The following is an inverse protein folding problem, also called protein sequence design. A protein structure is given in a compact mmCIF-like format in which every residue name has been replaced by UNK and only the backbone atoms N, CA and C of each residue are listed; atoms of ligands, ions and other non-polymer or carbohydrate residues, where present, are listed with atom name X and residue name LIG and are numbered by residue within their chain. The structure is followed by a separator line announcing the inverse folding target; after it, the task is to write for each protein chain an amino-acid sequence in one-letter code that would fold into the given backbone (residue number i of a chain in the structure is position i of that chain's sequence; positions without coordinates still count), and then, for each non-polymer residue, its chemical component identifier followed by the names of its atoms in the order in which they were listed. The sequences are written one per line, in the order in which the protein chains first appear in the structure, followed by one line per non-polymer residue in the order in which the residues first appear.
data_IF_556072743278
#
_entry.id   IF_556072743278
#
_cell.length_a   1.000
_cell.length_b   1.000
_cell.length_c   1.000
_cell.angle_alpha   90.00
_cell.angle_beta   90.00
_cell.angle_gamma   90.00
#
_symmetry.space_group_name_H-M   'P 1'
#
loop_
_entity.id
_entity.type
_entity.pdbx_description
1 polymer ?
#
# COMPACT_ATOMS: atom_id res chain seq x y z
N UNK A 1 2.77 -4.20 0.25
CA UNK A 1 1.43 -4.56 0.22
C UNK A 1 0.93 -5.15 -1.29
N UNK A 2 0.38 -6.27 -0.19
CA UNK A 2 -0.33 -7.40 -1.72
C UNK A 2 -2.21 -7.02 -1.21
N UNK A 3 -2.29 -7.27 -2.58
CA UNK A 3 -4.17 -6.95 -2.76
C UNK A 3 -4.52 -8.49 -3.00
N UNK A 4 -5.75 -8.96 -2.67
CA UNK A 4 -6.62 -9.44 -2.94
C UNK A 4 -7.66 -9.44 -3.74
N UNK A 5 -7.84 -9.69 -4.63
CA UNK A 5 -8.92 -9.17 -5.67
C UNK A 5 -9.74 -10.33 -5.80
N UNK A 6 -11.10 -10.17 -5.78
CA UNK A 6 -12.46 -10.82 -5.96
C UNK A 6 -12.48 -11.56 -7.62
N UNK A 7 -12.57 -13.01 -7.32
CA UNK A 7 -12.53 -12.94 -8.89
C UNK A 7 -13.66 -12.57 -9.86
N UNK A 8 -15.08 -11.85 -9.31
CA UNK A 8 -15.35 -11.17 -10.02
C UNK A 8 -15.58 -9.96 -9.70
N UNK A 9 -14.27 -8.99 -10.67
CA UNK A 9 -14.93 -7.51 -10.65
C UNK A 9 -15.91 -7.60 -11.85
N UNK A 10 -16.74 -6.03 -11.22
CA UNK A 10 -17.66 -5.91 -12.32
C UNK A 10 -17.00 -5.18 -13.49
N UNK A 11 -17.21 -6.10 -14.71
CA UNK A 11 -16.66 -5.74 -15.91
C UNK A 11 -16.93 -3.86 -16.04
N UNK A 12 -15.56 -3.57 -16.49
CA UNK A 12 -15.50 -2.22 -17.09
C UNK A 12 -15.00 -1.32 -15.87
N UNK A 13 -14.75 -1.84 -14.76
CA UNK A 13 -14.23 -0.75 -13.62
C UNK A 13 -12.89 -1.18 -12.97
N UNK A 14 -12.26 -0.37 -12.98
CA UNK A 14 -10.63 -0.89 -12.61
C UNK A 14 -10.69 -1.34 -11.23
N UNK A 15 -10.02 -2.93 -11.32
CA UNK A 15 -9.89 -3.46 -9.54
C UNK A 15 -9.51 -2.91 -8.70
N UNK A 16 -10.44 -2.00 -7.80
CA UNK A 16 -10.22 -1.31 -6.38
C UNK A 16 -10.21 -2.98 -5.67
N UNK A 17 -9.31 -3.29 -4.78
CA UNK A 17 -8.61 -4.70 -3.79
C UNK A 17 -9.77 -4.14 -2.80
N UNK A 18 -10.02 -5.04 -2.86
CA UNK A 18 -11.27 -5.44 -1.64
C UNK A 18 -10.63 -5.92 -0.41
N UNK A 19 -9.65 -6.40 -0.57
CA UNK A 19 -8.63 -6.57 0.43
C UNK A 19 -7.46 -6.12 0.66
N UNK A 20 -6.29 -5.88 1.45
CA UNK A 20 -5.34 -5.40 1.24
C UNK A 20 -4.32 -5.84 2.75
N UNK A 21 -3.15 -6.77 2.48
CA UNK A 21 -2.20 -6.89 3.78
C UNK A 21 -0.64 -6.14 3.45
N UNK A 22 0.09 -5.71 4.88
CA UNK A 22 0.90 -5.53 5.06
C UNK A 22 1.85 -6.08 4.51
N UNK A 23 3.17 -6.46 3.93
CA UNK A 23 4.05 -7.26 3.80
C UNK A 23 5.53 -6.74 3.95
N UNK A 24 5.86 -7.27 4.71
CA UNK A 24 8.01 -6.82 4.67
C UNK A 24 8.29 -7.66 4.19
N UNK A 25 8.57 -7.56 2.87
CA UNK A 25 9.47 -8.09 1.81
C UNK A 25 10.90 -7.27 1.23
N UNK A 26 11.66 -7.66 1.35
CA UNK A 26 13.04 -6.94 1.12
C UNK A 26 13.44 -6.67 -0.37
N UNK A 27 12.44 -7.49 -1.52
CA UNK A 27 12.92 -7.81 -2.95
C UNK A 27 11.83 -6.77 -3.11
N UNK A 28 10.55 -7.15 -2.67
CA UNK A 28 9.53 -5.85 -3.25
C UNK A 28 10.22 -4.41 -2.93
N UNK A 29 10.71 -4.64 -1.95
CA UNK A 29 10.81 -2.86 -1.02
C UNK A 29 12.16 -2.62 -2.48
N UNK A 30 12.94 -3.57 -2.63
CA UNK A 30 14.09 -2.99 -3.31
C UNK A 30 13.91 -2.78 -4.98
N UNK A 31 13.14 -3.79 -5.47
CA UNK A 31 12.51 -3.80 -6.83
C UNK A 31 11.77 -2.14 -7.19
N UNK A 32 11.14 -2.11 -6.45
CA UNK A 32 9.89 -0.41 -5.75
C UNK A 32 11.19 0.55 -6.27
N UNK A 33 11.81 0.49 -5.21
CA UNK A 33 12.60 1.63 -4.82
C UNK A 33 13.49 1.52 -6.29
N UNK A 34 14.47 0.40 -6.79
CA UNK A 34 15.46 0.74 -8.09
C UNK A 34 14.60 1.18 -8.99
N UNK A 35 13.36 0.73 -9.32
CA UNK A 35 12.47 1.18 -10.94
C UNK A 35 11.98 2.99 -10.41
N UNK A 36 11.82 3.86 -9.64
CA UNK A 36 11.90 4.98 -9.21
C UNK A 36 13.40 5.71 -9.74
N UNK A 37 14.78 5.14 -8.98
CA UNK A 37 15.52 5.59 -9.49
C UNK A 37 16.48 5.41 -10.41
N UNK A 38 15.96 4.09 -11.20
CA UNK A 38 16.08 4.03 -12.94
C UNK A 38 15.63 5.32 -13.94
N UNK A 39 14.39 5.89 -13.33
CA UNK A 39 13.84 6.91 -14.33
C UNK A 39 14.97 8.53 -13.53
N UNK A 40 14.62 8.40 -12.46
CA UNK A 40 15.19 9.88 -12.38
C UNK A 40 16.27 9.52 -10.59
N UNK A 41 17.60 9.14 -10.98
CA UNK A 41 18.21 9.49 -9.62
C UNK A 41 17.54 9.95 -8.28
N UNK A 42 17.34 11.21 -8.53
CA UNK A 42 16.90 13.03 -7.97
C UNK A 42 15.93 12.56 -7.62
N UNK A 43 14.77 11.42 -8.03
CA UNK A 43 13.46 11.30 -7.76
C UNK A 43 13.14 11.83 -6.14
N UNK A 44 12.21 13.26 -5.77
CA UNK A 44 11.62 12.99 -4.47
C UNK A 44 9.96 13.52 -5.07
N UNK A 45 9.34 13.04 -3.45
CA UNK A 45 7.99 12.92 -4.04
C UNK A 45 6.98 11.96 -3.50
N UNK A 46 5.70 11.58 -3.96
CA UNK A 46 5.14 10.42 -4.00
C UNK A 46 5.05 9.59 -5.44
N UNK A 47 5.12 8.21 -4.50
CA UNK A 47 5.63 7.40 -5.91
C UNK A 47 4.62 6.33 -5.31
N UNK A 48 3.73 5.55 -6.27
CA UNK A 48 3.09 4.20 -6.31
C UNK A 48 3.55 3.44 -7.34
N UNK A 49 4.23 2.19 -7.08
CA UNK A 49 4.35 1.67 -7.69
C UNK A 49 3.49 0.10 -7.62
N UNK A 50 3.36 -0.18 -8.75
CA UNK A 50 2.22 -1.54 -8.85
C UNK A 50 3.34 -2.43 -9.16
N UNK A 51 3.48 -3.59 -8.87
CA UNK A 51 4.56 -5.10 -9.00
C UNK A 51 3.23 -5.99 -9.17
N UNK A 52 3.62 -7.00 -9.65
CA UNK A 52 3.22 -8.35 -10.05
C UNK A 52 4.29 -9.59 -9.97
N UNK A 53 4.36 -10.19 -9.43
CA UNK A 53 5.10 -11.56 -9.57
C UNK A 53 4.94 -12.39 -11.19
N UNK A 54 5.75 -12.50 -11.52
CA UNK A 54 5.47 -13.84 -12.57
C UNK A 54 5.54 -15.29 -12.36
N UNK A 55 5.30 -15.97 -13.29
CA UNK A 55 5.38 -17.32 -13.08
C UNK A 55 6.30 -18.22 -12.94
N UNK A 56 7.67 -17.62 -12.33
CA UNK A 56 8.86 -17.62 -11.79
C UNK A 56 8.70 -17.13 -11.05
N UNK A 57 8.16 -16.67 -10.21
CA UNK A 57 8.02 -16.02 -8.59
C UNK A 57 9.52 -14.83 -8.86
N UNK A 58 9.25 -13.87 -9.95
CA UNK A 58 9.83 -13.23 -9.95
C UNK A 58 9.52 -11.93 -10.43
N UNK A 59 9.25 -10.72 -9.17
CA UNK A 59 8.39 -9.50 -9.07
C UNK A 59 9.42 -8.73 -9.90
N UNK A 60 8.08 -8.03 -10.62
CA UNK A 60 7.99 -6.96 -12.11
C UNK A 60 7.22 -5.82 -11.90
N UNK A 61 7.58 -4.91 -11.82
CA UNK A 61 7.15 -3.69 -12.12
C UNK A 61 6.20 -3.83 -13.19
N UNK A 62 4.98 -2.97 -13.31
CA UNK A 62 3.72 -3.42 -14.04
C UNK A 62 3.75 -1.47 -14.03
N UNK A 63 3.49 -0.77 -12.97
CA UNK A 63 3.17 0.52 -13.21
C UNK A 63 3.86 1.67 -12.29
N UNK A 64 3.91 2.58 -12.56
CA UNK A 64 4.39 3.78 -11.61
C UNK A 64 3.52 4.74 -12.07
N UNK A 65 2.85 5.06 -10.66
CA UNK A 65 2.17 6.22 -10.67
C UNK A 65 3.12 7.56 -9.90
N UNK A 66 3.25 8.73 -10.47
CA UNK A 66 4.08 10.11 -9.91
C UNK A 66 2.79 10.84 -9.59
N UNK A 67 3.17 11.30 -8.03
CA UNK A 67 2.06 12.24 -7.73
C UNK A 67 1.33 12.19 -7.02
N UNK A 68 0.82 10.55 -7.06
CA UNK A 68 -0.48 10.45 -6.24
C UNK A 68 -0.48 9.45 -5.47
N UNK A 69 -0.99 9.25 -4.61
CA UNK A 69 -1.53 8.52 -3.83
C UNK A 69 -2.22 7.72 -3.85
N UNK A 70 -1.79 6.02 -3.30
CA UNK A 70 -2.71 5.17 -3.66
C UNK A 70 -3.81 4.88 -3.12
N UNK A 71 -4.88 3.73 -4.09
CA UNK A 71 -6.52 4.24 -3.04
C UNK A 71 -7.05 3.72 -2.34
N UNK A 72 -5.52 2.50 -1.58
CA UNK A 72 -5.68 2.37 0.03
C UNK A 72 -4.99 3.27 0.77
N UNK A 73 -4.66 4.45 0.54
CA UNK A 73 -3.85 5.20 1.49
C UNK A 73 -4.55 5.38 2.95
N UNK A 74 -5.65 5.59 2.85
CA UNK A 74 -6.36 5.43 4.43
C UNK A 74 -5.69 4.23 5.16
N UNK A 75 -5.80 3.25 4.29
CA UNK A 75 -5.02 2.10 5.20
C UNK A 75 -4.07 2.67 6.41
N UNK A 76 -3.23 3.66 5.87
CA UNK A 76 -1.49 3.92 6.51
C UNK A 76 -2.45 4.69 7.06
N UNK A 77 -3.16 5.86 7.10
CA UNK A 77 -3.61 6.88 7.97
C UNK A 77 -4.18 5.86 9.23
N UNK A 78 -5.00 5.38 9.25
CA UNK A 78 -5.64 4.30 10.25
C UNK A 78 -4.54 3.76 10.84
N UNK A 79 -3.58 2.86 10.29
CA UNK A 79 -2.42 2.26 10.95
C UNK A 79 -1.19 3.16 11.71
N UNK A 80 -1.62 4.32 11.32
CA UNK A 80 -0.34 5.45 12.52
C UNK A 80 0.20 5.92 11.39
N UNK A 81 0.05 6.01 10.21
CA UNK A 81 1.18 6.37 9.08
C UNK A 81 -0.02 7.44 8.28
N UNK A 82 0.09 8.81 8.86
CA UNK A 82 -1.00 9.82 7.86
C UNK A 82 -0.01 10.30 6.73
N UNK A 83 0.49 9.44 5.84
CA UNK A 83 0.76 10.10 4.44
C UNK A 83 0.95 11.24 4.11
N UNK A 84 -0.33 11.81 3.18
CA UNK A 84 -0.69 12.97 2.86
C UNK A 84 -0.56 13.92 3.93
N UNK A 85 -0.86 13.72 5.18
CA UNK A 85 -0.87 15.06 6.21
C UNK A 85 1.28 15.29 6.43
N UNK A 86 2.04 14.41 6.23
CA UNK A 86 3.26 14.31 6.30
C UNK A 86 3.91 14.99 5.20
N UNK A 87 3.06 14.77 4.10
CA UNK A 87 3.87 15.12 2.41
C UNK A 87 3.11 16.57 2.31
N UNK A 88 1.92 17.56 3.32
CA UNK A 88 1.76 18.72 3.06
C UNK A 88 3.08 18.90 3.85
N UNK A 89 3.03 18.81 5.45
CA UNK A 89 4.18 19.18 6.18
C UNK A 89 5.97 19.25 5.40
N UNK A 90 5.93 18.23 5.13
CA UNK A 90 7.36 18.29 3.97
C UNK A 90 7.37 19.78 2.86
N UNK A 91 5.95 20.04 2.63
CA UNK A 91 6.10 21.12 1.59
C UNK A 91 6.06 22.52 2.23
N UNK A 92 5.50 22.37 3.31
CA UNK A 92 6.13 24.00 4.27
C UNK A 92 7.15 23.57 4.91
N UNK A 93 8.61 22.72 4.94
CA UNK A 93 9.21 22.50 5.45
C UNK A 93 9.45 22.30 7.08
N UNK A 94 8.04 21.69 7.36
CA UNK A 94 7.62 21.06 8.75
C UNK A 94 8.13 19.78 9.15
N UNK A 95 8.87 19.65 10.14
CA UNK A 95 9.40 18.33 10.83
C UNK A 95 8.23 17.45 10.43
N UNK A 96 8.22 16.17 10.54
CA UNK A 96 7.63 14.78 10.50
C UNK A 96 8.12 13.62 11.19
N UNK A 97 7.80 12.73 12.00
CA UNK A 97 8.08 11.65 12.66
C UNK A 97 8.91 10.69 12.42
N UNK A 98 9.96 10.71 12.39
CA UNK A 98 11.51 9.07 12.28
C UNK A 98 10.50 7.82 11.97
N UNK A 99 10.38 7.95 10.27
CA UNK A 99 10.07 6.84 9.58
C UNK A 99 10.82 5.98 9.48
N UNK A 100 10.98 4.44 9.28
CA UNK A 100 12.30 3.90 8.90
C UNK A 100 12.13 3.78 7.49
N UNK A 101 13.07 3.39 6.62
CA UNK A 101 12.95 3.98 5.12
C UNK A 101 11.79 2.79 4.75
N UNK A 102 12.19 1.66 5.22
CA UNK A 102 10.96 0.88 4.51
C UNK A 102 9.86 -0.03 5.50
N UNK A 103 8.87 -0.35 4.95
CA UNK A 103 8.06 -1.48 6.29
C UNK A 103 7.75 -0.28 7.13
N UNK A 104 7.28 0.52 7.25
CA UNK A 104 6.84 2.52 8.08
C UNK A 104 5.29 1.74 8.65
N UNK A 105 4.70 0.05 8.62
CA UNK A 105 3.72 -0.66 8.99
C UNK A 105 4.42 -1.67 9.39
N UNK A 106 3.93 -2.41 10.01
CA UNK A 106 3.78 -3.68 11.00
C UNK A 106 3.61 -4.69 9.70
N UNK A 107 3.73 -6.22 9.69
CA UNK A 107 3.49 -6.99 8.75
C UNK A 107 2.17 -7.55 9.12
N UNK A 108 1.31 -8.17 8.70
CA UNK A 108 0.17 -8.99 8.54
C UNK A 108 -0.80 -7.76 9.42
N UNK A 109 -1.14 -6.21 8.86
CA UNK A 109 -2.22 -5.69 9.05
C UNK A 109 -3.21 -5.80 7.73
N UNK A 110 -4.56 -6.32 7.80
CA UNK A 110 -5.19 -6.47 6.65
C UNK A 110 -6.30 -5.19 6.99
N UNK A 111 -6.43 -4.88 5.84
CA UNK A 111 -7.23 -3.80 5.20
C UNK A 111 -8.21 -3.98 4.32
N UNK A 112 -9.71 -4.43 4.92
CA UNK A 112 -10.89 -5.45 4.28
C UNK A 112 -11.88 -4.65 4.32
N UNK A 113 -12.44 -3.91 2.68
CA UNK A 113 -13.53 -3.25 2.27
C UNK A 113 -14.45 -3.35 1.79
N UNK A 114 -15.86 -2.85 2.29
CA UNK A 114 -17.13 -3.30 2.14
C UNK A 114 -17.57 -2.62 1.04
N UNK A 115 -18.60 -2.57 0.38
CA UNK A 115 -19.30 -2.54 -0.48
C UNK A 115 -20.51 -0.78 0.11
N UNK A 116 -21.06 -1.64 1.09
CA UNK A 116 -21.85 -1.40 1.35
C UNK A 116 -21.44 -0.97 3.24
N UNK A 117 -20.71 -1.06 3.22
CA UNK A 117 -19.94 -0.70 4.72
C UNK A 117 -18.52 0.12 5.40
N UNK A 118 -18.33 0.76 6.46
CA UNK A 118 -16.98 0.89 6.44
C UNK A 118 -15.91 0.17 6.31
N UNK A 119 -14.69 0.63 5.94
CA UNK A 119 -13.55 -0.39 5.64
C UNK A 119 -12.96 -0.70 7.22
N UNK A 120 -12.17 -1.85 7.59
CA UNK A 120 -12.22 -2.04 9.22
C UNK A 120 -10.68 -2.46 8.42
N UNK A 121 -9.92 -2.25 9.44
CA UNK A 121 -8.56 -2.37 9.96
C UNK A 121 -8.46 -3.86 10.93
N UNK A 122 -8.05 -4.67 10.67
CA UNK A 122 -7.58 -6.17 11.38
C UNK A 122 -6.14 -6.07 11.28
N UNK A 123 -5.68 -6.76 12.66
CA UNK A 123 -4.75 -7.32 12.80
C UNK A 123 -4.32 -8.43 12.27
N UNK A 124 -3.79 -9.61 12.04
CA UNK A 124 -3.73 -10.82 11.54
C UNK A 124 -4.10 -11.81 13.13
N UNK A 125 -4.98 -12.68 13.12
CA UNK A 125 -5.44 -13.31 14.25
C UNK A 125 -6.77 -12.96 14.57
N UNK A 126 -6.42 -11.90 15.00
CA UNK A 126 -7.90 -10.87 15.35
C UNK A 126 -9.49 -11.11 14.84
N UNK A 127 -9.18 -11.59 13.58
CA UNK A 127 -11.10 -11.69 13.07
C UNK A 127 -11.21 -13.07 13.05
N UNK A 128 -10.22 -14.18 13.64
CA UNK A 128 -10.70 -15.53 14.36
C UNK A 128 -11.44 -16.02 15.27
N UNK A 129 -11.43 -14.62 15.97
CA UNK A 129 -12.46 -14.56 17.56
C UNK A 129 -13.53 -13.82 17.26
N UNK A 130 -13.57 -13.02 16.24
CA UNK A 130 -14.85 -12.18 15.86
C UNK A 130 -15.93 -13.52 15.59
N UNK A 131 -17.39 -13.46 16.53
CA UNK A 131 -18.40 -14.19 15.89
C UNK A 131 -18.72 -13.01 15.27
N UNK A 132 -19.33 -13.27 14.09
CA UNK A 132 -20.12 -12.53 13.48
C UNK A 132 -21.94 -12.57 14.31
N UNK A 133 -22.19 -11.77 14.92
CA UNK A 133 -23.80 -11.92 15.20
C UNK A 133 -24.66 -11.53 14.25
#
# INVERSE_FOLDING_TARGET
MEYLYPNLAPSGITNTPVVAVTINDKNVNDIAYKSIKAIDKNASGIFCVDLKEDKNKIVRPTEINVGRFFTTSYFFTKAGVNMPYYYIKLAFDEEIPKLPKFDALPKGLYWIRHIDGPAVLIKEGDWKSRKFV
#
